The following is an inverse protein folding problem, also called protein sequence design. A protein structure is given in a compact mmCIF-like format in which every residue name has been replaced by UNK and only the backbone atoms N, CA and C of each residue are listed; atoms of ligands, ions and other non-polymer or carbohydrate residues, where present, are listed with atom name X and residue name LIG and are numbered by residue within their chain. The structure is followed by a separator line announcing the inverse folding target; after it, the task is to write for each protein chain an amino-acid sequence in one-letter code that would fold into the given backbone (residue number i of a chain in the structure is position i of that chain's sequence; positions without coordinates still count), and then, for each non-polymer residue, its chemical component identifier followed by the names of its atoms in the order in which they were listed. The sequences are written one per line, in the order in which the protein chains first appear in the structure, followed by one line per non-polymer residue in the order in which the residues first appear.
data_IF_761423983269
#
_entry.id   IF_761423983269
#
_cell.length_a   1.000
_cell.length_b   1.000
_cell.length_c   1.000
_cell.angle_alpha   90.00
_cell.angle_beta   90.00
_cell.angle_gamma   90.00
#
_symmetry.space_group_name_H-M   'P 1'
#
loop_
_entity.id
_entity.type
_entity.pdbx_description
1 polymer ?
#
# COMPACT_ATOMS: atom_id res chain seq x y z
N UNK A 1 2.16 -0.92 -9.59
CA UNK A 1 2.00 0.43 -9.42
C UNK A 1 2.69 0.84 -10.08
N UNK A 2 4.30 0.69 -9.87
CA UNK A 2 5.15 0.95 -10.87
C UNK A 2 5.01 1.91 -12.13
N UNK A 3 4.39 0.88 -13.06
CA UNK A 3 3.77 0.57 -14.32
C UNK A 3 3.39 1.74 -14.61
N UNK A 4 1.80 1.84 -13.80
CA UNK A 4 0.79 2.62 -14.08
C UNK A 4 1.93 4.39 -13.41
N UNK A 5 2.24 4.16 -12.82
CA UNK A 5 3.18 5.47 -12.76
C UNK A 5 3.80 6.02 -13.63
N UNK A 6 4.26 4.95 -14.34
CA UNK A 6 5.43 5.32 -15.54
C UNK A 6 4.54 5.60 -16.86
N UNK A 7 3.39 4.93 -17.21
CA UNK A 7 2.46 5.15 -17.89
C UNK A 7 1.74 7.03 -17.63
N UNK A 8 1.39 7.13 -16.46
CA UNK A 8 0.75 8.35 -16.21
C UNK A 8 1.88 9.44 -16.42
N UNK A 9 3.26 9.42 -15.85
CA UNK A 9 4.05 10.29 -16.00
C UNK A 9 4.41 10.76 -17.44
N UNK A 10 4.01 9.49 -18.57
CA UNK A 10 4.79 9.69 -19.83
C UNK A 10 3.51 10.32 -20.35
N UNK A 11 2.56 10.43 -19.89
CA UNK A 11 1.23 11.06 -20.52
C UNK A 11 1.05 12.48 -20.33
N UNK A 12 1.49 12.74 -18.84
CA UNK A 12 1.30 14.17 -18.20
C UNK A 12 2.61 14.86 -18.38
N UNK A 13 3.69 14.20 -18.69
CA UNK A 13 4.88 14.53 -18.94
C UNK A 13 5.76 14.81 -17.25
N UNK A 14 5.16 14.36 -16.49
CA UNK A 14 5.30 15.12 -15.17
C UNK A 14 5.91 13.67 -14.24
N UNK A 15 6.36 13.59 -13.46
CA UNK A 15 7.05 12.64 -12.82
C UNK A 15 5.71 12.81 -11.70
N UNK A 16 5.98 11.41 -11.44
CA UNK A 16 4.87 11.46 -10.57
C UNK A 16 5.11 10.19 -9.46
N UNK A 17 4.43 10.19 -7.87
CA UNK A 17 4.24 8.94 -7.11
C UNK A 17 3.06 8.81 -6.36
N UNK A 18 3.22 7.72 -5.64
CA UNK A 18 1.65 6.98 -4.98
C UNK A 18 2.54 6.68 -3.97
N UNK A 19 1.81 7.20 -3.21
CA UNK A 19 1.75 7.33 -1.26
C UNK A 19 0.20 6.00 -1.13
N UNK A 20 1.28 5.00 -1.01
CA UNK A 20 -0.43 3.84 -0.22
C UNK A 20 -0.83 4.16 1.08
N UNK A 21 -1.44 4.35 1.65
CA UNK A 21 -1.96 4.71 2.98
C UNK A 21 -2.33 3.53 3.41
N UNK A 22 -2.49 2.71 2.58
CA UNK A 22 -3.20 0.86 3.24
C UNK A 22 -1.77 0.45 3.70
N UNK A 23 -0.82 -0.33 2.96
CA UNK A 23 0.09 -0.91 3.15
C UNK A 23 1.15 -0.07 3.45
N UNK A 24 1.50 1.62 3.71
CA UNK A 24 2.40 2.46 4.22
C UNK A 24 3.51 2.40 2.83
N UNK A 25 3.18 2.41 1.93
CA UNK A 25 4.73 2.42 0.61
C UNK A 25 4.29 3.48 0.19
N UNK A 26 5.31 4.08 -0.31
CA UNK A 26 5.59 4.90 -1.65
C UNK A 26 6.28 4.39 -3.06
N UNK A 27 5.57 4.47 -3.80
CA UNK A 27 5.96 4.37 -5.35
C UNK A 27 6.14 5.41 -6.21
N UNK A 28 7.17 5.73 -6.89
CA UNK A 28 7.81 6.24 -7.97
C UNK A 28 7.57 5.94 -9.04
N UNK A 29 7.68 7.08 -9.99
CA UNK A 29 7.80 6.79 -11.86
C UNK A 29 9.37 7.00 -11.58
N UNK A 30 9.55 6.38 -12.87
CA UNK A 30 11.29 5.83 -13.17
C UNK A 30 12.10 7.52 -13.82
N UNK A 31 11.46 8.66 -14.46
CA UNK A 31 11.51 9.88 -14.79
C UNK A 31 11.47 10.73 -13.17
N UNK A 32 11.75 10.41 -12.18
CA UNK A 32 11.62 11.07 -11.21
C UNK A 32 13.07 12.29 -11.37
N UNK A 33 13.05 13.54 -11.59
CA UNK A 33 13.92 14.53 -11.61
C UNK A 33 15.43 14.65 -10.34
N UNK A 34 16.51 14.82 -10.53
CA UNK A 34 17.44 15.02 -9.63
C UNK A 34 16.66 15.54 -8.38
N UNK A 35 16.36 17.07 -8.79
CA UNK A 35 15.58 17.69 -7.34
C UNK A 35 14.90 16.48 -6.56
N UNK A 36 13.91 15.81 -6.86
CA UNK A 36 12.71 15.48 -5.95
C UNK A 36 13.45 13.54 -6.13
N UNK A 37 14.60 13.01 -6.53
CA UNK A 37 15.28 11.87 -6.60
C UNK A 37 15.38 11.63 -4.57
N UNK A 38 15.74 12.23 -3.93
CA UNK A 38 16.21 12.18 -2.37
C UNK A 38 14.63 11.88 -1.78
N UNK A 39 13.78 11.70 -2.38
CA UNK A 39 12.44 11.32 -1.77
C UNK A 39 12.22 10.20 -2.08
N UNK A 40 13.14 9.41 -2.63
CA UNK A 40 12.98 7.84 -2.69
C UNK A 40 13.92 7.38 -1.88
N UNK A 41 14.76 8.18 -0.90
CA UNK A 41 15.37 7.85 0.39
C UNK A 41 14.49 8.00 1.40
N UNK A 42 13.55 8.49 1.67
CA UNK A 42 12.61 9.02 2.78
C UNK A 42 11.44 7.70 3.47
N UNK A 43 11.15 7.93 4.35
CA UNK A 43 10.42 7.41 4.87
C UNK A 43 8.61 7.25 4.35
N UNK A 44 8.17 6.53 4.53
CA UNK A 44 6.28 6.67 4.24
C UNK A 44 5.99 7.82 5.18
N UNK A 45 6.16 7.89 6.42
CA UNK A 45 5.76 9.09 7.33
C UNK A 45 6.48 10.33 7.28
N UNK A 46 7.38 10.59 6.69
CA UNK A 46 8.73 11.78 6.47
C UNK A 46 7.62 12.49 5.42
N UNK A 47 7.17 11.31 4.28
CA UNK A 47 6.70 12.24 3.03
C UNK A 47 5.22 12.34 2.98
N UNK A 48 4.70 11.41 4.02
CA UNK A 48 2.73 11.70 4.32
C UNK A 48 2.83 13.26 5.11
N UNK A 49 3.76 13.76 5.98
CA UNK A 49 3.41 14.20 6.78
C UNK A 49 4.24 15.97 6.34
N UNK A 50 5.23 15.53 5.69
CA UNK A 50 6.28 17.22 5.15
C UNK A 50 5.70 17.47 3.63
N UNK A 51 5.36 16.16 2.79
CA UNK A 51 5.49 16.24 1.41
C UNK A 51 4.25 16.57 1.33
N UNK A 52 3.15 16.19 1.34
CA UNK A 52 1.83 16.39 1.07
C UNK A 52 1.38 18.27 0.64
N UNK A 53 2.22 18.82 1.46
CA UNK A 53 1.70 20.46 1.17
C UNK A 53 2.38 20.70 0.13
N UNK A 54 3.69 20.43 0.17
CA UNK A 54 4.78 20.50 -1.03
C UNK A 54 4.46 20.59 -2.48
N UNK A 55 3.72 19.19 -2.62
CA UNK A 55 3.01 18.49 -4.27
C UNK A 55 1.85 18.73 -4.19
N UNK A 56 1.28 19.03 -5.70
CA UNK A 56 0.06 18.71 -5.63
C UNK A 56 -0.37 17.26 -5.48
N UNK A 57 -1.21 17.15 -4.53
CA UNK A 57 -1.82 15.40 -4.41
C UNK A 57 -3.19 15.32 -5.12
N UNK A 58 -3.59 14.30 -5.42
CA UNK A 58 -4.59 13.65 -5.45
C UNK A 58 -5.25 12.72 -5.02
N UNK A 59 -6.39 12.62 -4.63
CA UNK A 59 -7.01 11.42 -3.54
C UNK A 59 -7.61 10.45 -4.58
N UNK A 60 -6.70 9.25 -4.27
CA UNK A 60 -7.30 7.99 -4.85
C UNK A 60 -8.23 7.29 -3.96
N UNK A 61 -9.54 7.76 -4.26
CA UNK A 61 -10.70 7.28 -2.76
C UNK A 61 -11.66 6.21 -4.09
N UNK A 62 -12.10 5.29 -3.37
CA UNK A 62 -13.21 5.06 -4.20
C UNK A 62 -14.59 4.85 -2.91
N UNK A 63 -15.80 5.36 -3.27
CA UNK A 63 -16.97 5.96 -2.31
C UNK A 63 -16.87 6.39 -1.01
N UNK A 64 -16.26 5.61 0.16
CA UNK A 64 -15.53 5.81 1.43
C UNK A 64 -14.12 6.00 1.83
N UNK A 65 -13.67 4.74 0.94
CA UNK A 65 -12.58 3.84 1.04
C UNK A 65 -11.05 5.30 0.42
N UNK A 66 -10.87 5.32 1.27
CA UNK A 66 -9.20 5.90 0.68
C UNK A 66 -8.06 4.90 0.69
N UNK A 67 -7.79 4.76 -0.31
CA UNK A 67 -6.33 4.51 -0.53
C UNK A 67 -4.65 4.38 -0.82
N UNK A 68 -4.91 5.92 -0.91
CA UNK A 68 -3.38 6.81 -0.74
C UNK A 68 -3.81 8.28 -1.43
N UNK A 69 -2.80 8.55 -2.48
CA UNK A 69 -3.08 9.79 -3.01
C UNK A 69 -1.51 9.64 -4.23
N UNK A 70 -1.93 9.87 -5.48
CA UNK A 70 -0.93 10.49 -6.38
C UNK A 70 -0.52 11.90 -6.28
N UNK A 71 0.75 11.86 -6.05
CA UNK A 71 1.94 13.35 -5.96
C UNK A 71 2.15 13.77 -7.40
N UNK A 72 2.04 14.98 -7.26
CA UNK A 72 2.85 15.10 -8.99
C UNK A 72 3.79 16.09 -8.39
N UNK A 73 5.10 15.46 -8.54
CA UNK A 73 6.40 15.83 -8.24
C UNK A 73 7.09 17.08 -9.25
N UNK A 74 6.54 18.02 -9.79
CA UNK A 74 6.55 19.08 -10.52
C UNK A 74 6.28 20.34 -9.79
N UNK A 75 6.89 21.30 -9.50
CA UNK A 75 7.15 22.88 -8.84
C UNK A 75 5.61 22.97 -9.35
N UNK A 76 4.58 23.59 -8.36
CA UNK A 76 3.51 24.07 -8.13
C UNK A 76 3.63 25.45 -9.09
N UNK A 77 4.69 26.50 -9.19
CA UNK A 77 5.46 27.55 -9.69
C UNK A 77 5.08 27.43 -11.24
N UNK A 78 5.65 26.76 -11.58
CA UNK A 78 5.78 26.31 -13.69
C UNK A 78 4.52 25.92 -14.03
N UNK A 79 3.79 25.95 -13.72
CA UNK A 79 2.71 24.74 -14.47
C UNK A 79 1.62 26.00 -15.13
N UNK A 80 1.77 26.70 -16.32
CA UNK A 80 0.72 26.85 -17.31
C UNK A 80 0.70 25.76 -18.20
N UNK A 81 -0.84 25.31 -17.61
CA UNK A 81 -2.01 24.46 -18.78
C UNK A 81 -2.19 25.05 -19.88
N UNK A 82 -1.98 25.13 -21.02
CA UNK A 82 -2.73 25.45 -22.21
C UNK A 82 -4.45 24.59 -21.79
N UNK A 83 -5.27 25.61 -21.94
CA UNK A 83 -6.66 25.09 -22.16
C UNK A 83 -7.06 23.65 -22.46
N UNK A 84 -6.58 22.81 -23.45
CA UNK A 84 -6.55 21.99 -24.47
C UNK A 84 -6.03 21.11 -23.54
N UNK A 85 -5.07 20.92 -22.90
CA UNK A 85 -3.84 19.78 -21.97
C UNK A 85 -4.50 19.63 -21.09
N UNK A 86 -5.56 20.56 -19.82
CA UNK A 86 -6.05 20.37 -18.96
C UNK A 86 -6.99 19.17 -18.93
N UNK A 87 -7.88 18.60 -20.04
CA UNK A 87 -8.65 17.66 -20.20
C UNK A 87 -7.98 16.39 -20.31
N UNK A 88 -7.10 16.45 -20.80
CA UNK A 88 -6.32 14.90 -21.26
C UNK A 88 -5.70 15.00 -19.60
N UNK A 89 -5.18 15.75 -19.28
CA UNK A 89 -4.41 15.21 -18.09
C UNK A 89 -4.88 14.89 -16.86
N UNK A 90 -6.43 15.58 -16.66
CA UNK A 90 -7.34 14.91 -16.13
C UNK A 90 -8.07 13.97 -15.98
N UNK A 91 -8.67 13.38 -16.72
CA UNK A 91 -8.67 12.34 -17.54
C UNK A 91 -7.54 11.28 -17.45
N UNK A 92 -6.12 11.64 -17.63
CA UNK A 92 -5.35 10.27 -17.72
C UNK A 92 -4.85 10.25 -15.90
N UNK A 93 -5.01 11.44 -15.17
CA UNK A 93 -5.10 11.08 -13.70
C UNK A 93 -5.95 10.20 -12.74
N UNK A 94 -7.68 10.19 -13.74
CA UNK A 94 -8.90 9.53 -13.25
C UNK A 94 -8.61 7.84 -14.02
N UNK A 95 -8.15 7.86 -14.93
CA UNK A 95 -8.00 6.41 -15.08
C UNK A 95 -6.63 5.74 -14.39
N UNK A 96 -5.72 6.36 -13.97
CA UNK A 96 -4.60 6.41 -13.43
C UNK A 96 -4.88 5.59 -11.84
N UNK A 97 -5.83 6.31 -11.34
CA UNK A 97 -6.72 6.01 -10.02
C UNK A 97 -7.23 4.73 -10.02
N UNK A 98 -8.32 4.86 -11.08
CA UNK A 98 -9.53 3.68 -10.97
C UNK A 98 -8.28 2.43 -11.07
N UNK A 99 -7.55 2.35 -11.82
CA UNK A 99 -6.55 1.39 -12.21
C UNK A 99 -5.18 0.68 -10.91
N UNK A 100 -5.06 1.83 -10.42
CA UNK A 100 -4.80 1.65 -8.92
C UNK A 100 -5.84 1.48 -7.73
N UNK A 101 -6.72 1.99 -7.75
CA UNK A 101 -7.93 1.42 -6.66
C UNK A 101 -8.20 0.16 -7.14
N UNK A 102 -8.40 -0.31 -8.94
CA UNK A 102 -8.56 -1.71 -8.71
C UNK A 102 -7.44 -3.00 -8.10
N UNK A 103 -6.11 -2.96 -8.44
CA UNK A 103 -4.91 -2.97 -8.27
C UNK A 103 -4.50 -3.13 -6.43
N UNK A 104 -5.72 -1.69 -5.75
CA UNK A 104 -5.07 -2.03 -4.19
C UNK A 104 -6.63 -2.85 -3.39
N UNK A 105 -7.32 -3.46 -4.42
CA UNK A 105 -8.71 -4.41 -3.77
C UNK A 105 -8.17 -5.49 -3.88
N UNK A 106 -7.47 -6.00 -5.06
CA UNK A 106 -6.70 -7.48 -5.08
C UNK A 106 -5.94 -7.58 -4.21
N UNK A 107 -4.80 -6.44 -4.05
CA UNK A 107 -3.83 -6.73 -2.98
C UNK A 107 -4.29 -6.88 -1.74
N UNK A 108 -5.54 -6.18 -1.35
CA UNK A 108 -6.31 -6.21 0.10
C UNK A 108 -6.93 -7.81 0.02
N UNK A 109 -7.59 -8.08 -0.98
CA UNK A 109 -8.30 -9.66 -1.08
C UNK A 109 -7.17 -10.51 -0.84
N UNK A 110 -5.94 -10.59 -1.61
CA UNK A 110 -5.51 -11.71 -1.69
C UNK A 110 -4.93 -11.78 0.05
N UNK A 111 -4.40 -10.35 0.48
CA UNK A 111 -3.88 -10.45 1.62
C UNK A 111 -4.86 -11.26 2.77
N UNK A 112 -6.29 -10.66 2.76
CA UNK A 112 -7.31 -11.66 3.41
C UNK A 112 -7.73 -12.91 3.30
N UNK A 113 -6.95 -13.32 2.16
CA UNK A 113 -7.34 -14.70 1.95
C UNK A 113 -6.23 -15.49 2.48
N UNK A 114 -4.61 -14.81 2.27
CA UNK A 114 -3.74 -15.40 3.33
C UNK A 114 -3.79 -15.24 4.57
N UNK A 115 -4.54 -13.94 5.26
CA UNK A 115 -4.71 -13.99 6.52
C UNK A 115 -5.54 -15.34 7.53
N UNK A 116 -6.49 -15.42 6.83
CA UNK A 116 -7.48 -16.54 6.84
C UNK A 116 -7.08 -17.65 6.94
N UNK A 117 -5.96 -18.24 6.26
CA UNK A 117 -5.59 -19.46 5.77
C UNK A 117 -4.59 -19.83 6.73
N UNK A 118 -3.64 -18.51 7.29
CA UNK A 118 -2.90 -18.43 8.87
C UNK A 118 -3.44 -18.83 9.72
N UNK A 119 -4.37 -18.12 9.83
CA UNK A 119 -5.45 -18.12 11.04
C UNK A 119 -6.05 -19.77 11.52
N UNK A 120 -6.40 -20.09 10.33
CA UNK A 120 -7.01 -21.93 10.48
C UNK A 120 -5.68 -22.87 10.72
N UNK A 121 -4.39 -22.81 9.96
CA UNK A 121 -3.86 -23.40 10.18
C UNK A 121 -3.26 -23.24 11.85
N UNK A 122 -3.15 -22.26 12.55
CA UNK A 122 -2.52 -21.80 13.52
C UNK A 122 -3.63 -22.60 14.45
N UNK A 123 -5.01 -21.83 13.91
CA UNK A 123 -6.17 -23.19 14.89
C UNK A 123 -5.86 -24.34 15.12
N UNK A 124 -5.81 -25.14 13.62
CA UNK A 124 -5.78 -26.51 13.66
C UNK A 124 -4.19 -27.20 14.66
N UNK A 125 -3.33 -26.38 14.29
CA UNK A 125 -2.09 -26.39 15.43
C UNK A 125 -2.56 -26.67 16.91
N UNK A 126 -3.19 -25.60 17.17
CA UNK A 126 -3.77 -25.82 18.77
C UNK A 126 -4.15 -26.28 19.18
N UNK A 127 -5.91 -27.05 18.36
CA UNK A 127 -6.73 -27.52 18.40
C UNK A 127 -6.07 -29.63 18.28
N UNK A 128 -4.54 -29.11 17.83
CA UNK A 128 -4.52 -30.90 17.99
C UNK A 128 -5.11 -31.66 16.63
N UNK A 129 -5.61 -30.79 15.80
CA UNK A 129 -6.16 -31.49 14.38
C UNK A 129 -5.40 -31.83 13.61
N UNK A 130 -3.70 -31.01 13.27
CA UNK A 130 -3.34 -32.07 12.70
C UNK A 130 -2.11 -32.40 13.64
N UNK A 131 -2.10 -34.30 12.84
CA UNK A 131 -1.93 -34.79 14.02
C UNK A 131 -0.56 -35.75 13.86
N UNK A 132 0.11 -35.18 12.19
CA UNK A 132 1.69 -35.63 12.12
C UNK A 132 2.50 -34.53 12.02
N UNK A 133 3.94 -34.89 12.04
CA UNK A 133 4.50 -33.79 11.95
C UNK A 133 5.02 -33.10 10.32
N UNK A 134 5.10 -34.30 9.78
CA UNK A 134 4.75 -34.19 8.10
C UNK A 134 4.05 -33.13 7.75
N UNK A 135 2.87 -33.88 8.27
CA UNK A 135 1.75 -32.83 7.27
C UNK A 135 1.73 -31.02 8.33
N UNK A 136 2.40 -30.91 9.30
CA UNK A 136 2.79 -30.12 10.09
C UNK A 136 3.65 -29.08 9.27
N UNK A 137 4.57 -30.14 8.90
CA UNK A 137 6.15 -29.03 8.60
C UNK A 137 5.22 -28.55 6.71
N UNK A 138 4.89 -29.76 6.12
CA UNK A 138 4.42 -29.75 4.72
C UNK A 138 3.50 -28.34 4.73
N UNK A 139 2.87 -27.59 5.68
CA UNK A 139 1.76 -27.16 5.43
C UNK A 139 2.46 -25.60 5.87
N UNK A 140 3.28 -25.48 7.21
CA UNK A 140 4.15 -24.40 7.25
C UNK A 140 4.85 -23.78 6.08
N UNK A 141 6.09 -25.21 5.64
CA UNK A 141 6.43 -24.23 4.76
C UNK A 141 5.79 -23.43 3.23
N UNK A 142 4.41 -24.12 2.93
CA UNK A 142 3.84 -23.13 2.29
C UNK A 142 3.57 -21.85 2.67
N UNK A 143 3.71 -21.47 4.03
CA UNK A 143 3.84 -20.08 4.72
C UNK A 143 5.14 -19.45 4.84
N UNK A 144 6.31 -20.30 4.04
CA UNK A 144 7.55 -19.61 4.66
C UNK A 144 7.91 -20.10 6.41
N UNK A 145 7.24 -20.65 7.32
CA UNK A 145 7.53 -21.19 8.26
C UNK A 145 8.29 -22.36 8.46
N UNK A 146 9.66 -22.15 9.31
CA UNK A 146 10.14 -23.59 8.99
C UNK A 146 10.21 -23.66 10.90
N UNK A 147 9.51 -25.22 11.29
CA UNK A 147 9.37 -25.28 12.46
C UNK A 147 10.26 -26.65 12.54
N UNK A 148 11.38 -26.98 11.76
CA UNK A 148 11.70 -28.35 12.19
C UNK A 148 12.82 -27.73 13.79
N UNK A 149 12.79 -26.80 13.98
CA UNK A 149 14.15 -26.45 15.22
C UNK A 149 12.74 -26.04 16.29
N UNK A 150 11.45 -26.62 16.26
CA UNK A 150 10.60 -26.24 17.12
C UNK A 150 10.71 -24.91 17.53
N UNK A 151 9.53 -24.39 17.89
CA UNK A 151 8.68 -23.48 18.82
C UNK A 151 8.48 -23.00 20.36
N UNK A 152 8.20 -21.69 20.45
CA UNK A 152 7.60 -21.66 21.52
C UNK A 152 6.12 -20.68 21.36
N UNK A 153 4.55 -20.72 22.25
CA UNK A 153 4.23 -20.12 21.94
C UNK A 153 3.70 -18.88 22.84
N UNK A 154 3.51 -17.51 22.45
CA UNK A 154 3.49 -16.38 23.50
C UNK A 154 2.22 -15.90 23.52
N UNK A 155 1.54 -15.87 24.43
CA UNK A 155 -0.13 -15.22 24.13
C UNK A 155 0.21 -13.92 25.10
N UNK A 156 -0.14 -12.72 23.99
CA UNK A 156 -0.27 -11.66 24.53
C UNK A 156 -1.57 -11.02 24.67
N UNK A 157 -2.02 -10.52 26.44
CA UNK A 157 -3.25 -10.26 26.31
C UNK A 157 -3.23 -8.79 26.78
N UNK A 158 -3.98 -8.10 26.22
CA UNK A 158 -3.90 -6.64 26.15
C UNK A 158 -4.90 -6.21 26.98
N UNK A 159 -4.67 -5.76 28.00
CA UNK A 159 -5.70 -5.41 29.52
C UNK A 159 -6.72 -3.94 28.52
N UNK A 160 -8.09 -3.56 28.79
CA UNK A 160 -8.40 -2.96 28.33
C UNK A 160 -8.25 -2.39 26.71
N UNK A 161 -8.38 -2.99 25.83
CA UNK A 161 -8.16 -2.69 24.50
C UNK A 161 -9.81 -2.42 24.43
N UNK A 162 -10.75 -2.75 24.83
CA UNK A 162 -12.13 -1.89 24.35
C UNK A 162 -12.47 -0.54 25.20
N UNK A 163 -11.62 -0.24 26.31
CA UNK A 163 -11.29 0.90 26.76
C UNK A 163 -10.82 2.16 25.91
N UNK A 164 -9.44 1.42 25.14
CA UNK A 164 -9.08 2.44 23.48
C UNK A 164 -9.28 2.73 22.62
N UNK A 165 -10.30 1.45 21.97
CA UNK A 165 -11.25 1.92 21.26
C UNK A 165 -12.30 3.03 21.23
N UNK A 166 -12.66 3.34 21.81
CA UNK A 166 -14.05 3.82 22.75
C UNK A 166 -13.21 5.42 22.99
N UNK A 167 -12.03 5.29 23.25
CA UNK A 167 -11.63 6.70 23.46
C UNK A 167 -10.85 7.75 22.21
N UNK A 168 -11.11 6.49 20.89
CA UNK A 168 -10.59 6.68 19.67
C UNK A 168 -11.52 7.02 18.62
N UNK A 169 -12.56 6.62 18.55
CA UNK A 169 -14.08 7.14 18.20
C UNK A 169 -14.41 8.54 18.38
#
# INVERSE_FOLDING_TARGET
IHQILQTLSTLIQEPTAYVDTVFHKVYFSENVSEDSLYLKGLSYEIILNEYREKYQCIDVVNKEQKFGYIMLLSDRSDRTYPDTDSNIYKTAIEYASIVIILRMQIRISNRMIEEKYYSSFVGDLMLNNVKTREEINTRAHLYGWNLDGGGFVAIIDINNIKKYYLRNL
#
